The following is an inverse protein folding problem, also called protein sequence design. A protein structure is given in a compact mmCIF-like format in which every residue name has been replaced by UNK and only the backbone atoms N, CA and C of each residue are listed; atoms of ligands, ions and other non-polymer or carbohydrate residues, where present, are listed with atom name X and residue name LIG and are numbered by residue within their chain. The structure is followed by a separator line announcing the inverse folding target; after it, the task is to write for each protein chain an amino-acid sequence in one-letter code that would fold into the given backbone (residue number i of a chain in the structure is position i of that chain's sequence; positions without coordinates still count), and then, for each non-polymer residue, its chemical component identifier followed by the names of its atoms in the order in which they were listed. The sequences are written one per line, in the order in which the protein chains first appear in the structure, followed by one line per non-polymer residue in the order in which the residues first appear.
data_IF_467905210404
#
_entry.id   IF_467905210404
#
_cell.length_a   1.000
_cell.length_b   1.000
_cell.length_c   1.000
_cell.angle_alpha   90.00
_cell.angle_beta   90.00
_cell.angle_gamma   90.00
#
_symmetry.space_group_name_H-M   'P 1'
#
loop_
_entity.id
_entity.type
_entity.pdbx_description
1 polymer ?
#
# COMPACT_ATOMS: atom_id res chain seq x y z
N UNK A 1 -7.37 5.30 6.87
CA UNK A 1 -5.99 4.42 6.53
C UNK A 1 -6.33 3.42 8.03
N UNK A 2 -6.43 2.30 8.20
CA UNK A 2 -6.04 1.85 9.29
C UNK A 2 -4.66 0.98 9.70
N UNK A 3 -4.03 1.48 11.09
CA UNK A 3 -3.06 0.09 11.32
C UNK A 3 -3.80 -0.67 12.35
N UNK A 4 -3.04 -1.63 12.17
CA UNK A 4 -3.33 -2.85 12.98
C UNK A 4 -2.31 -3.07 14.25
N UNK A 5 -2.69 -3.78 15.23
CA UNK A 5 -1.55 -4.18 16.53
C UNK A 5 -0.23 -4.25 16.53
N UNK A 6 -0.04 -5.11 15.26
CA UNK A 6 1.21 -5.70 14.88
C UNK A 6 2.04 -4.56 14.19
N UNK A 7 1.56 -3.44 13.64
CA UNK A 7 2.29 -2.10 12.81
C UNK A 7 2.13 -2.51 11.73
N UNK A 8 1.11 -3.13 11.08
CA UNK A 8 0.86 -3.90 9.72
C UNK A 8 0.04 -2.61 9.31
N UNK A 9 0.19 -1.71 8.32
CA UNK A 9 -1.04 -0.25 7.84
C UNK A 9 -1.48 -1.16 6.54
N UNK A 10 -3.10 -1.04 6.24
CA UNK A 10 -3.90 -1.04 5.83
C UNK A 10 -4.74 0.22 5.33
N UNK A 11 -4.46 0.14 3.18
CA UNK A 11 -5.07 1.32 2.93
C UNK A 11 -6.59 0.01 2.19
N UNK A 12 -7.79 0.81 2.26
CA UNK A 12 -8.88 0.39 1.96
C UNK A 12 -9.50 1.62 1.58
N UNK A 13 -9.92 1.56 0.01
CA UNK A 13 -10.57 2.86 -0.79
C UNK A 13 -11.14 1.97 -1.74
N UNK A 14 -12.27 2.07 -1.59
CA UNK A 14 -14.09 1.30 -2.56
C UNK A 14 -14.52 2.78 -3.64
N UNK A 15 -14.44 1.99 -4.84
CA UNK A 15 -14.47 3.37 -5.81
C UNK A 15 -15.51 2.83 -6.75
N UNK A 16 -16.72 3.69 -7.30
CA UNK A 16 -17.55 3.35 -8.23
C UNK A 16 -17.38 3.72 -9.55
N UNK A 17 -16.69 5.05 -9.61
CA UNK A 17 -16.89 5.71 -10.81
C UNK A 17 -14.93 6.08 -11.10
N UNK A 18 -14.65 6.51 -12.53
CA UNK A 18 -13.04 6.36 -13.01
C UNK A 18 -12.24 5.77 -12.47
N UNK A 19 -12.06 4.12 -12.78
CA UNK A 19 -11.63 3.50 -12.01
C UNK A 19 -9.76 3.41 -12.28
N UNK A 20 -10.01 4.13 -13.46
CA UNK A 20 -8.13 4.49 -13.66
C UNK A 20 -7.78 5.66 -12.58
N UNK A 21 -8.39 6.69 -12.79
CA UNK A 21 -7.71 7.16 -11.91
C UNK A 21 -7.49 7.13 -10.46
N UNK A 22 -8.55 6.18 -10.21
CA UNK A 22 -9.21 5.91 -8.38
C UNK A 22 -7.28 4.52 -8.27
N UNK A 23 -7.12 3.87 -9.22
CA UNK A 23 -6.11 2.65 -9.09
C UNK A 23 -4.57 3.75 -9.23
N UNK A 24 -4.59 4.87 -10.37
CA UNK A 24 -3.53 5.74 -10.48
C UNK A 24 -3.26 6.59 -8.72
N UNK A 25 -4.28 6.65 -8.06
CA UNK A 25 -3.97 7.34 -6.76
C UNK A 25 -3.63 6.47 -5.65
N UNK A 26 -3.94 5.09 -5.76
CA UNK A 26 -3.33 4.42 -5.07
C UNK A 26 -2.20 3.52 -4.72
N UNK A 27 -1.43 4.03 -5.58
CA UNK A 27 0.15 3.82 -6.11
C UNK A 27 0.68 5.04 -5.09
N UNK A 28 0.69 6.97 -5.32
CA UNK A 28 1.27 7.34 -4.64
C UNK A 28 0.73 7.28 -3.14
N UNK A 29 -0.41 6.73 -2.61
CA UNK A 29 -1.06 6.58 -1.33
C UNK A 29 0.11 5.33 -0.56
N UNK A 30 0.48 4.44 -1.23
CA UNK A 30 1.23 3.20 -1.21
C UNK A 30 2.85 3.62 -0.82
N UNK A 31 3.33 4.52 -1.76
CA UNK A 31 4.53 5.04 -1.98
C UNK A 31 4.75 6.09 -0.90
N UNK A 32 3.70 6.69 -0.43
CA UNK A 32 3.86 7.89 0.79
C UNK A 32 4.04 7.19 2.26
N UNK A 33 3.17 5.89 2.42
CA UNK A 33 2.92 5.28 3.50
C UNK A 33 4.52 4.31 3.61
N UNK A 34 5.16 3.67 2.84
CA UNK A 34 6.36 3.08 2.59
C UNK A 34 7.53 4.38 3.26
N UNK A 35 7.17 5.44 2.61
CA UNK A 35 8.08 6.59 2.93
C UNK A 35 7.58 7.28 4.20
N UNK A 36 6.51 7.32 4.67
CA UNK A 36 6.55 7.69 6.37
C UNK A 36 7.14 6.40 7.53
N UNK A 37 6.77 5.05 6.86
CA UNK A 37 7.21 3.95 7.48
C UNK A 37 8.20 4.60 7.70
N UNK A 38 9.36 4.72 6.48
CA UNK A 38 10.83 4.63 6.80
C UNK A 38 11.62 5.86 6.84
N UNK A 39 10.90 7.46 7.59
CA UNK A 39 11.27 8.25 8.17
C UNK A 39 11.12 8.38 9.40
N UNK A 40 9.87 7.10 9.92
CA UNK A 40 9.67 7.00 11.60
C UNK A 40 10.71 5.86 11.91
N UNK A 41 11.38 5.28 10.93
CA UNK A 41 12.54 3.70 11.29
C UNK A 41 13.50 4.84 11.46
N UNK A 42 14.15 5.79 10.23
CA UNK A 42 15.66 6.79 10.53
C UNK A 42 15.29 7.27 12.13
N UNK A 43 14.17 7.85 11.97
CA UNK A 43 14.31 8.57 13.24
C UNK A 43 14.38 8.00 14.63
N UNK A 44 14.00 6.68 14.75
CA UNK A 44 14.28 6.25 15.93
C UNK A 44 15.56 5.36 16.21
N UNK A 45 16.13 4.63 14.85
CA UNK A 45 17.22 3.46 14.54
C UNK A 45 18.46 4.39 14.13
N UNK A 46 18.27 6.07 13.56
CA UNK A 46 19.72 6.14 12.65
C UNK A 46 19.62 6.05 11.42
N UNK A 47 19.94 6.95 10.17
CA UNK A 47 20.22 6.45 8.87
C UNK A 47 21.06 5.66 8.29
N UNK A 48 20.31 4.43 8.20
CA UNK A 48 21.36 3.16 8.09
C UNK A 48 20.69 2.63 7.17
N UNK A 49 21.53 1.89 6.12
CA UNK A 49 20.86 0.68 5.23
C UNK A 49 20.12 -0.43 6.49
N UNK A 50 19.94 -0.79 7.27
CA UNK A 50 19.52 -1.39 8.01
C UNK A 50 18.18 -0.82 8.19
N UNK A 51 17.49 0.30 8.31
CA UNK A 51 16.53 0.96 8.67
C UNK A 51 15.44 0.13 7.67
N UNK A 52 15.57 -0.06 6.23
CA UNK A 52 15.15 -0.75 5.79
C UNK A 52 14.17 -2.34 5.57
N UNK A 53 15.20 -3.04 6.60
CA UNK A 53 15.05 -3.86 7.12
C UNK A 53 13.82 -4.27 7.88
N UNK A 54 13.73 -2.74 8.42
CA UNK A 54 12.57 -3.01 9.57
C UNK A 54 11.12 -2.26 9.35
N UNK A 55 11.12 -2.14 8.03
CA UNK A 55 10.18 -1.29 7.28
C UNK A 55 8.86 -2.20 6.93
N UNK A 56 7.65 -1.89 7.68
CA UNK A 56 6.41 -2.31 8.07
C UNK A 56 5.96 -2.63 6.80
N UNK A 57 5.05 -3.76 6.34
CA UNK A 57 4.66 -4.23 5.63
C UNK A 57 3.47 -3.25 4.94
N UNK A 58 3.05 -2.36 3.90
CA UNK A 58 1.97 -1.52 3.21
C UNK A 58 1.02 -2.37 2.69
N UNK A 59 -0.39 -2.90 2.83
CA UNK A 59 -1.35 -3.06 2.33
C UNK A 59 -2.19 -2.22 1.74
N UNK A 60 -1.95 -2.27 0.06
CA UNK A 60 -3.67 -2.03 -0.29
C UNK A 60 -4.36 -2.77 -0.74
N UNK A 61 -5.94 -2.60 -0.50
CA UNK A 61 -7.23 -3.39 -0.92
C UNK A 61 -7.59 -2.44 -1.87
N UNK A 62 -7.91 -2.64 -2.99
CA UNK A 62 -8.89 -2.05 -3.89
C UNK A 62 -10.05 -2.48 -4.09
N UNK A 63 -11.30 -2.26 -4.36
CA UNK A 63 -12.50 -2.79 -5.00
C UNK A 63 -12.74 -2.09 -5.75
N UNK A 64 -13.05 -2.27 -7.72
CA UNK A 64 -13.81 -1.76 -8.54
C UNK A 64 -14.38 -2.42 -9.02
N UNK A 65 -15.64 -1.73 -9.53
CA UNK A 65 -16.95 -1.81 -10.38
C UNK A 65 -16.19 -2.97 -11.66
N UNK A 66 -15.42 -3.05 -12.17
CA UNK A 66 -15.61 -4.30 -13.39
C UNK A 66 -13.78 -4.64 -13.16
N UNK A 67 -13.78 -5.63 -14.17
CA UNK A 67 -12.43 -6.30 -13.53
C UNK A 67 -10.89 -5.40 -13.96
N UNK A 68 -10.39 -5.19 -13.43
CA UNK A 68 -9.34 -4.35 -13.55
C UNK A 68 -8.43 -5.09 -14.37
N UNK A 69 -8.13 -6.29 -14.55
CA UNK A 69 -7.08 -7.47 -14.55
C UNK A 69 -8.03 -7.65 -15.82
N UNK A 70 -7.21 -8.85 -16.88
CA UNK A 70 -7.74 -9.32 -18.58
C UNK A 70 -8.33 -10.41 -18.50
N UNK A 71 -8.08 -11.04 -16.88
CA UNK A 71 -8.48 -12.56 -16.71
C UNK A 71 -9.96 -12.13 -15.84
N UNK A 72 -10.41 -13.67 -15.40
CA UNK A 72 -11.83 -13.94 -14.81
C UNK A 72 -11.70 -14.11 -13.43
N UNK A 73 -10.38 -13.65 -12.72
CA UNK A 73 -10.55 -14.04 -11.56
C UNK A 73 -11.05 -12.44 -10.97
N UNK A 74 -11.86 -12.99 -9.26
CA UNK A 74 -12.43 -11.94 -8.78
C UNK A 74 -11.29 -11.47 -8.04
N UNK A 75 -10.12 -11.66 -7.30
CA UNK A 75 -9.39 -11.51 -6.13
C UNK A 75 -7.71 -11.77 -7.51
N UNK A 76 -7.07 -10.46 -6.92
CA UNK A 76 -5.70 -10.63 -7.44
C UNK A 76 -4.53 -9.92 -6.33
N UNK A 77 -3.82 -10.54 -6.06
CA UNK A 77 -2.86 -10.38 -5.31
C UNK A 77 -1.40 -9.81 -5.76
N UNK A 78 -0.79 -9.44 -5.11
CA UNK A 78 0.88 -9.47 -6.38
C UNK A 78 1.61 -8.70 -4.85
N UNK A 79 3.04 -8.10 -5.13
CA UNK A 79 3.71 -8.45 -3.99
C UNK A 79 4.45 -6.99 -5.19
N UNK A 80 5.12 -6.08 -4.74
CA UNK A 80 5.62 -4.56 -5.33
C UNK A 80 7.13 -5.26 -5.15
N UNK A 81 7.87 -6.30 -6.24
CA UNK A 81 9.45 -6.11 -5.87
C UNK A 81 10.54 -5.29 -6.42
#
# INVERSE_FOLDING_TARGET
MAELDNGIQVIIEIQVHHQNFFINRLWPYLCSQVNQNLEKIRQREGDTHQSYKQIALVYAIAIVDSNYFSDDLAFHSFIVK
#
